data_IF_963400453366
#
_entry.id   IF_963400453366
#
_cell.length_a   1.000
_cell.length_b   1.000
_cell.length_c   1.000
_cell.angle_alpha   90.00
_cell.angle_beta   90.00
_cell.angle_gamma   90.00
#
_symmetry.space_group_name_H-M   'P 1'
#
loop_
_entity.id
_entity.type
_entity.pdbx_description
1 polymer ?
#
# COMPACT_ATOMS: atom_id res chain seq x y z
N UNK A 1 -16.37 -13.08 -8.04
CA UNK A 1 -16.97 -11.80 -7.75
C UNK A 1 -17.08 -10.73 -8.50
N UNK A 2 -17.19 -10.61 -10.06
CA UNK A 2 -17.03 -9.46 -10.59
C UNK A 2 -18.01 -8.39 -10.32
N UNK A 3 -17.56 -6.77 -10.00
CA UNK A 3 -18.79 -5.74 -10.22
C UNK A 3 -17.52 -4.51 -10.60
N UNK A 4 -18.04 -4.25 -11.77
CA UNK A 4 -18.05 -3.60 -12.85
C UNK A 4 -18.07 -2.09 -12.55
N UNK A 5 -17.36 -0.83 -12.22
CA UNK A 5 -17.75 0.33 -11.81
C UNK A 5 -18.16 1.18 -12.59
N UNK A 6 -18.79 1.06 -13.57
CA UNK A 6 -18.74 1.71 -15.18
C UNK A 6 -20.17 2.20 -15.19
N UNK A 7 -21.57 1.90 -14.54
CA UNK A 7 -22.52 2.63 -14.98
C UNK A 7 -23.23 3.84 -14.10
N UNK A 8 -22.09 4.18 -13.28
CA UNK A 8 -22.50 5.28 -12.50
C UNK A 8 -21.06 6.84 -12.50
N UNK A 9 -20.56 6.69 -13.27
CA UNK A 9 -19.48 7.78 -13.68
C UNK A 9 -19.88 8.42 -14.17
N UNK A 10 -21.49 8.58 -15.24
CA UNK A 10 -21.50 9.66 -16.44
C UNK A 10 -22.84 10.10 -16.59
N UNK A 11 -22.85 11.46 -16.02
CA UNK A 11 -24.31 12.27 -16.43
C UNK A 11 -23.99 12.42 -17.81
N UNK A 12 -25.37 11.98 -18.70
CA UNK A 12 -25.63 11.77 -19.57
C UNK A 12 -24.93 13.07 -21.16
N UNK A 13 -24.12 11.85 -21.56
CA UNK A 13 -23.40 12.17 -23.01
C UNK A 13 -24.29 11.11 -23.41
N UNK A 14 -24.74 10.63 -24.60
CA UNK A 14 -25.28 9.66 -24.87
C UNK A 14 -24.04 8.06 -25.71
N UNK A 15 -24.54 6.78 -25.29
CA UNK A 15 -23.80 6.24 -25.69
C UNK A 15 -23.11 5.86 -26.86
N UNK A 16 -21.56 6.06 -27.45
CA UNK A 16 -21.71 6.21 -28.41
C UNK A 16 -21.06 7.31 -29.25
N UNK A 17 -21.53 8.53 -28.50
CA UNK A 17 -21.19 9.62 -28.77
C UNK A 17 -20.09 10.12 -28.58
N UNK A 18 -18.80 10.77 -29.33
CA UNK A 18 -17.84 11.14 -28.76
C UNK A 18 -17.78 12.73 -28.02
N UNK A 19 -17.28 13.54 -26.84
CA UNK A 19 -17.43 14.48 -26.40
C UNK A 19 -17.75 15.40 -27.26
N UNK A 20 -18.56 16.41 -27.44
CA UNK A 20 -19.18 17.36 -28.54
C UNK A 20 -18.09 18.44 -28.65
N UNK A 21 -17.53 18.12 -30.04
CA UNK A 21 -16.50 19.57 -30.51
C UNK A 21 -17.43 20.97 -29.60
N UNK A 22 -16.86 21.70 -29.15
CA UNK A 22 -17.34 23.07 -28.87
C UNK A 22 -15.51 23.56 -28.84
N UNK A 23 -15.85 25.24 -28.53
CA UNK A 23 -14.60 25.97 -28.67
C UNK A 23 -13.68 25.89 -27.31
N UNK A 24 -14.11 25.35 -26.15
CA UNK A 24 -13.38 25.00 -24.64
C UNK A 24 -12.99 23.82 -24.72
N UNK A 25 -13.09 22.26 -25.66
CA UNK A 25 -12.35 21.33 -25.73
C UNK A 25 -11.02 21.47 -25.07
N UNK A 26 -9.90 21.68 -25.74
CA UNK A 26 -8.95 22.02 -25.07
C UNK A 26 -8.99 22.56 -23.69
N UNK A 27 -9.39 23.22 -23.52
CA UNK A 27 -9.68 23.86 -21.71
C UNK A 27 -10.14 22.65 -20.83
N UNK A 28 -11.45 22.20 -21.41
CA UNK A 28 -12.01 21.58 -20.67
C UNK A 28 -11.03 19.87 -20.19
N UNK A 29 -9.99 19.21 -21.60
CA UNK A 29 -9.20 18.38 -21.78
C UNK A 29 -7.83 18.73 -20.31
N UNK A 30 -7.53 19.74 -20.68
CA UNK A 30 -6.49 20.57 -20.28
C UNK A 30 -6.85 20.10 -18.17
N UNK A 31 -8.08 20.71 -17.88
CA UNK A 31 -8.55 20.77 -16.93
C UNK A 31 -8.67 19.75 -15.80
N UNK A 32 -9.26 18.56 -16.94
CA UNK A 32 -9.42 17.39 -16.54
C UNK A 32 -7.90 16.41 -16.31
N UNK A 33 -7.19 17.05 -16.86
CA UNK A 33 -5.41 16.20 -16.55
C UNK A 33 -5.41 16.99 -15.45
N UNK A 34 -4.98 18.76 -14.96
CA UNK A 34 -4.63 18.96 -13.53
C UNK A 34 -5.34 18.60 -12.38
N UNK A 35 -6.91 17.85 -12.34
CA UNK A 35 -7.21 17.76 -11.49
C UNK A 35 -6.81 15.64 -11.36
N UNK A 36 -6.91 15.25 -12.15
CA UNK A 36 -6.67 13.82 -12.00
C UNK A 36 -5.06 13.86 -11.81
N UNK A 37 -3.89 14.11 -12.39
CA UNK A 37 -2.53 14.68 -12.05
C UNK A 37 -2.59 14.70 -10.44
N UNK A 38 -3.24 15.63 -9.99
CA UNK A 38 -3.37 16.34 -8.70
C UNK A 38 -3.89 14.69 -7.43
N UNK A 39 -4.68 14.58 -8.38
CA UNK A 39 -5.33 12.93 -7.75
C UNK A 39 -4.64 11.79 -7.54
N UNK A 40 -3.61 11.73 -8.55
CA UNK A 40 -2.80 10.52 -9.36
C UNK A 40 -1.75 11.12 -7.62
N UNK A 41 -1.30 12.35 -7.63
CA UNK A 41 -0.14 12.63 -6.57
C UNK A 41 -0.42 12.04 -5.06
N UNK A 42 -1.94 12.67 -4.50
CA UNK A 42 -2.46 12.38 -3.59
C UNK A 42 -2.57 11.22 -3.06
N UNK A 43 -2.54 10.28 -3.75
CA UNK A 43 -2.53 8.85 -3.47
C UNK A 43 -1.11 8.22 -2.99
N UNK A 44 -0.21 8.99 -3.37
CA UNK A 44 1.30 9.07 -2.86
C UNK A 44 1.50 9.27 -1.53
N UNK A 45 0.64 10.88 -0.96
CA UNK A 45 0.72 11.42 -0.12
C UNK A 45 0.21 10.56 0.84
N UNK A 46 -1.28 9.87 0.65
CA UNK A 46 -1.96 8.47 1.40
C UNK A 46 -1.06 7.73 1.65
N UNK A 47 -0.21 7.11 1.07
CA UNK A 47 1.02 6.04 1.13
C UNK A 47 1.67 6.09 2.19
N UNK A 48 2.53 7.46 1.97
CA UNK A 48 3.26 8.22 2.95
C UNK A 48 2.69 8.16 4.25
N UNK A 49 1.63 9.19 4.66
CA UNK A 49 0.87 8.67 5.79
C UNK A 49 0.57 7.56 6.19
N UNK A 50 0.24 6.22 5.26
CA UNK A 50 -0.02 4.86 6.32
C UNK A 50 1.70 4.22 6.67
N UNK A 51 2.31 4.53 5.62
CA UNK A 51 3.85 4.23 6.40
C UNK A 51 3.56 4.62 7.46
N UNK A 52 3.90 6.35 8.17
CA UNK A 52 4.47 6.75 8.95
C UNK A 52 3.52 5.75 10.30
N UNK A 53 1.89 6.22 10.18
CA UNK A 53 0.79 5.63 11.07
C UNK A 53 1.51 3.81 11.50
N UNK A 54 1.47 2.89 10.72
CA UNK A 54 2.04 1.80 10.67
C UNK A 54 3.77 1.76 11.57
N UNK A 55 4.38 2.19 11.17
CA UNK A 55 5.81 2.43 11.59
C UNK A 55 4.96 2.90 13.19
N UNK A 56 5.15 3.96 13.66
CA UNK A 56 4.43 4.30 14.71
C UNK A 56 3.83 3.09 15.77
N UNK A 57 2.67 3.00 15.35
CA UNK A 57 1.87 1.58 15.60
C UNK A 57 2.71 0.92 16.23
N UNK A 58 3.43 -0.11 15.26
CA UNK A 58 4.39 -1.09 15.72
C UNK A 58 5.18 -0.80 16.81
N UNK A 59 6.43 -0.10 16.45
CA UNK A 59 7.31 0.73 17.21
C UNK A 59 6.53 0.66 18.51
N UNK A 60 4.98 1.31 18.91
CA UNK A 60 4.94 1.66 20.75
C UNK A 60 4.45 0.05 20.80
N UNK A 61 3.96 -0.88 19.58
CA UNK A 61 3.57 -2.10 20.47
C UNK A 61 4.67 -3.01 20.78
N UNK A 62 5.84 -3.23 20.02
CA UNK A 62 7.49 -3.25 20.38
C UNK A 62 7.65 -2.74 21.37
N UNK A 63 8.11 -1.37 21.87
CA UNK A 63 8.44 -0.50 23.05
C UNK A 63 7.39 -1.12 23.99
N UNK A 64 5.85 -1.40 24.35
CA UNK A 64 5.23 -1.60 25.19
C UNK A 64 5.62 -3.34 25.66
N UNK A 65 6.04 -3.98 24.63
CA UNK A 65 6.65 -5.55 24.85
C UNK A 65 7.54 -5.62 25.86
N UNK A 66 8.81 -4.87 25.38
CA UNK A 66 9.99 -4.55 25.96
C UNK A 66 9.72 -4.13 27.82
N UNK A 67 9.10 -3.13 27.64
CA UNK A 67 8.73 -2.58 28.95
C UNK A 67 7.90 -3.91 29.88
N UNK A 68 7.09 -4.66 29.32
CA UNK A 68 6.43 -5.49 30.13
C UNK A 68 7.18 -6.85 30.37
N UNK A 69 8.17 -7.30 29.40
CA UNK A 69 9.48 -8.04 29.58
C UNK A 69 10.29 -7.38 30.96
N UNK A 70 10.53 -6.29 30.99
CA UNK A 70 11.32 -5.67 32.15
C UNK A 70 10.53 -5.73 33.24
N UNK A 71 9.71 -5.61 33.47
CA UNK A 71 8.78 -6.17 34.53
C UNK A 71 8.33 -7.51 34.96
N UNK A 72 8.92 -8.44 34.15
CA UNK A 72 8.28 -9.89 34.28
C UNK A 72 7.32 -10.42 34.15
N UNK A 73 6.51 -9.44 33.59
CA UNK A 73 5.13 -9.69 33.43
C UNK A 73 4.90 -10.45 31.95
N UNK A 74 5.42 -11.95 32.03
CA UNK A 74 5.10 -12.15 30.38
C UNK A 74 4.08 -12.77 30.32
N UNK A 75 2.47 -13.17 30.97
CA UNK A 75 1.67 -13.13 31.04
C UNK A 75 1.10 -12.43 29.59
N UNK A 76 0.08 -12.72 28.47
CA UNK A 76 -0.46 -12.67 27.51
C UNK A 76 0.52 -11.78 26.26
N UNK A 77 1.42 -11.81 26.35
CA UNK A 77 2.50 -10.76 25.26
C UNK A 77 2.27 -11.65 24.27
N UNK A 78 2.06 -13.20 23.93
CA UNK A 78 1.88 -13.64 22.66
C UNK A 78 0.37 -13.53 22.07
N UNK A 79 -0.39 -12.79 22.65
CA UNK A 79 -1.57 -11.88 22.21
C UNK A 79 -0.79 -11.07 21.51
N UNK A 80 -0.23 -10.28 22.01
CA UNK A 80 0.23 -8.84 21.36
C UNK A 80 1.56 -8.72 20.37
N UNK A 81 2.01 -9.81 20.54
CA UNK A 81 2.44 -10.85 19.33
C UNK A 81 1.63 -11.46 18.27
N UNK A 82 0.76 -11.58 18.47
CA UNK A 82 -0.47 -12.12 16.91
C UNK A 82 -0.40 -10.67 16.90
N UNK A 83 -1.12 -9.66 17.54
CA UNK A 83 -1.63 -8.54 16.76
C UNK A 83 -1.05 -7.61 16.18
N UNK A 84 0.57 -7.69 16.83
CA UNK A 84 2.17 -7.41 15.55
C UNK A 84 1.84 -7.59 14.35
N UNK A 85 2.10 -9.29 14.53
CA UNK A 85 1.68 -10.23 13.36
C UNK A 85 1.00 -9.41 12.32
N UNK A 86 0.07 -9.26 12.74
CA UNK A 86 -1.79 -9.05 11.78
C UNK A 86 -1.58 -7.40 11.44
N UNK A 87 -0.83 -6.62 12.48
CA UNK A 87 -0.80 -5.04 12.25
C UNK A 87 0.06 -4.86 10.93
N UNK A 88 1.04 -5.84 10.68
CA UNK A 88 2.10 -6.05 9.46
C UNK A 88 1.44 -6.17 8.44
N UNK A 89 1.13 -7.59 8.74
CA UNK A 89 0.44 -7.84 6.76
C UNK A 89 -0.40 -7.27 6.99
N UNK A 90 -1.69 -6.83 7.44
CA UNK A 90 -2.50 -5.63 7.06
C UNK A 90 -1.82 -4.25 6.27
N UNK A 91 -0.68 -4.24 7.34
CA UNK A 91 0.31 -2.26 6.72
C UNK A 91 1.00 -2.71 5.22
N UNK A 92 1.77 -4.19 4.75
CA UNK A 92 2.06 -4.69 3.78
C UNK A 92 1.03 -4.89 2.82
N UNK A 93 -0.08 -5.26 2.85
CA UNK A 93 -1.22 -5.17 2.15
C UNK A 93 -2.14 -3.91 1.43
N UNK A 94 -1.82 -2.68 2.57
CA UNK A 94 -2.14 -1.57 2.55
C UNK A 94 -1.67 -0.75 1.43
N UNK A 95 0.06 -1.35 1.35
CA UNK A 95 1.11 -0.30 0.85
C UNK A 95 1.22 -1.08 -0.53
N UNK A 96 1.01 -2.11 -0.47
CA UNK A 96 0.75 -2.81 -2.04
C UNK A 96 -0.72 -2.25 -2.65
N UNK A 97 -1.43 -2.24 -1.61
CA UNK A 97 -3.01 -1.72 -2.59
C UNK A 97 -2.62 -0.10 -3.32
N UNK A 98 -1.55 0.88 -2.53
CA UNK A 98 -1.17 2.56 -2.76
C UNK A 98 -0.66 2.14 -4.01
N UNK A 99 0.36 1.21 -4.05
CA UNK A 99 1.70 1.02 -5.29
C UNK A 99 0.49 1.05 -6.49
N UNK A 100 0.17 -0.45 -6.05
CA UNK A 100 -1.16 -1.01 -7.62
C UNK A 100 -1.84 -0.20 -7.68
N UNK A 101 -2.38 0.96 -7.36
CA UNK A 101 -3.45 1.70 -7.81
C UNK A 101 -2.76 3.14 -8.30
N UNK A 102 -1.63 3.60 -7.99
CA UNK A 102 -0.93 4.88 -8.22
C UNK A 102 0.01 4.43 -9.99
N UNK A 103 0.13 3.16 -9.87
CA UNK A 103 0.89 2.40 -10.91
C UNK A 103 -0.46 2.73 -12.15
N UNK A 104 -1.51 2.17 -11.70
CA UNK A 104 -2.74 2.30 -12.47
C UNK A 104 -2.98 3.94 -13.02
N UNK A 105 -2.92 4.85 -12.27
CA UNK A 105 -3.22 6.49 -12.35
C UNK A 105 -2.39 6.81 -13.12
N UNK A 106 -1.06 6.92 -12.96
CA UNK A 106 0.22 7.21 -13.76
C UNK A 106 0.12 6.76 -15.46
N UNK A 107 -0.28 5.37 -15.97
CA UNK A 107 -0.68 5.07 -17.34
C UNK A 107 -2.09 5.58 -17.81
N UNK A 108 -2.62 5.79 -17.15
CA UNK A 108 -3.68 6.92 -17.54
C UNK A 108 -3.34 8.43 -17.98
N UNK A 109 -2.70 9.07 -16.73
CA UNK A 109 -1.95 10.47 -17.05
C UNK A 109 -1.31 10.15 -18.62
N UNK A 110 -0.39 9.39 -18.31
CA UNK A 110 0.26 9.25 -19.47
C UNK A 110 -0.67 9.21 -20.85
N UNK A 111 -1.56 8.32 -20.94
CA UNK A 111 -2.67 8.24 -21.99
C UNK A 111 -3.03 9.79 -22.67
N UNK A 112 -3.89 10.40 -21.45
CA UNK A 112 -4.01 11.53 -21.55
C UNK A 112 -3.17 12.65 -22.30
N UNK A 113 -1.57 12.51 -21.68
CA UNK A 113 -0.90 13.17 -22.19
C UNK A 113 -0.62 13.47 -23.57
N UNK A 114 -0.93 11.99 -24.49
CA UNK A 114 -0.81 11.66 -25.78
C UNK A 114 -2.00 12.84 -26.81
N UNK A 115 -2.78 13.41 -26.17
CA UNK A 115 -3.60 14.56 -26.63
C UNK A 115 -3.82 15.95 -26.10
N UNK A 116 -2.41 16.07 -25.70
CA UNK A 116 -1.72 17.81 -25.13
C UNK A 116 -0.73 18.07 -25.80
N UNK A 117 -0.66 19.02 -25.69
CA UNK A 117 0.58 19.61 -26.62
C UNK A 117 2.31 19.12 -25.92
N UNK A 118 2.33 18.08 -24.97
CA UNK A 118 3.38 18.21 -24.17
C UNK A 118 2.94 17.03 -23.46
N UNK A 119 4.15 16.23 -23.32
CA UNK A 119 3.81 14.89 -22.01
C UNK A 119 4.53 14.79 -21.22
N UNK A 120 5.27 15.75 -19.99
CA UNK A 120 6.10 15.80 -19.49
C UNK A 120 6.25 14.28 -18.66
N UNK A 121 5.61 13.86 -18.14
CA UNK A 121 5.93 12.65 -17.25
C UNK A 121 5.62 11.78 -18.06
N UNK A 122 5.22 10.79 -19.03
CA UNK A 122 5.91 10.45 -20.24
C UNK A 122 7.17 10.37 -20.56
N UNK A 123 7.78 12.00 -20.56
CA UNK A 123 9.28 12.13 -20.76
C UNK A 123 10.20 11.96 -19.72
N UNK A 124 9.66 12.28 -18.41
CA UNK A 124 10.71 11.80 -17.52
C UNK A 124 10.34 10.35 -17.34
N UNK A 125 9.54 9.59 -17.35
CA UNK A 125 9.44 7.97 -17.05
C UNK A 125 10.06 7.62 -18.64
N UNK A 126 10.37 8.07 -19.55
CA UNK A 126 11.71 7.75 -20.61
C UNK A 126 13.63 7.64 -19.93
N UNK A 127 13.25 8.79 -19.17
CA UNK A 127 14.58 9.46 -18.75
C UNK A 127 15.07 8.32 -17.63
N UNK A 128 13.92 7.79 -16.80
CA UNK A 128 14.44 7.25 -15.88
C UNK A 128 14.26 5.47 -16.03
N UNK A 129 14.19 5.21 -17.52
CA UNK A 129 14.39 3.98 -18.53
C UNK A 129 13.08 3.18 -18.34
N UNK A 130 12.30 3.77 -18.13
CA UNK A 130 10.88 3.05 -17.22
C UNK A 130 10.96 2.05 -16.42
N UNK A 131 12.02 1.92 -15.13
CA UNK A 131 11.98 1.80 -13.97
C UNK A 131 12.95 0.08 -14.77
N UNK A 132 13.18 0.02 -15.87
CA UNK A 132 13.93 -1.36 -16.11
C UNK A 132 15.67 -1.00 -15.73
N UNK A 133 15.59 -0.01 -15.87
CA UNK A 133 17.26 0.61 -14.80
C UNK A 133 17.59 0.62 -13.57
N UNK A 134 18.13 -0.20 -12.68
CA UNK A 134 18.07 0.03 -11.62
C UNK A 134 18.94 1.53 -10.76
N UNK A 135 19.83 1.47 -11.67
CA UNK A 135 21.11 2.61 -11.44
C UNK A 135 20.19 4.02 -11.66
N UNK A 136 19.34 4.53 -12.72
CA UNK A 136 18.85 5.13 -12.63
C UNK A 136 17.49 5.40 -12.33
N UNK A 137 16.64 4.28 -11.64
CA UNK A 137 15.41 4.97 -10.69
C UNK A 137 15.12 3.26 -10.03
N UNK A 138 15.33 3.32 -8.46
CA UNK A 138 15.12 2.84 -7.86
C UNK A 138 13.65 2.86 -7.07
N UNK A 139 12.44 2.20 -7.31
CA UNK A 139 10.90 2.53 -6.48
C UNK A 139 11.24 2.44 -5.34
N UNK A 140 10.52 3.65 -4.70
CA UNK A 140 10.82 3.75 -2.98
C UNK A 140 10.05 2.27 -2.00
N UNK A 141 9.07 2.03 -2.85
CA UNK A 141 7.97 0.96 -2.83
C UNK A 141 9.53 0.05 -2.74
N UNK A 142 10.49 -0.40 -2.60
CA UNK A 142 11.13 -1.31 -2.74
C UNK A 142 11.64 -1.86 -0.96
N UNK A 143 12.08 -0.25 -1.07
CA UNK A 143 12.85 0.24 0.09
C UNK A 143 11.41 -0.03 1.42
N UNK A 144 10.42 0.52 1.50
CA UNK A 144 9.00 1.08 2.22
C UNK A 144 8.41 -0.69 1.81
N UNK A 145 8.56 -1.37 1.17
CA UNK A 145 8.26 -3.31 1.48
C UNK A 145 8.90 -3.68 2.10
N UNK A 146 10.48 -3.64 2.31
CA UNK A 146 11.31 -3.93 3.73
C UNK A 146 10.82 -3.77 5.18
N UNK A 147 10.32 -2.82 5.14
CA UNK A 147 10.18 -2.61 6.56
C UNK A 147 8.74 -3.33 7.20
N UNK A 148 8.04 -3.45 6.74
CA UNK A 148 6.74 -4.47 7.07
C UNK A 148 7.93 -5.41 7.61
N UNK A 149 8.55 -6.46 6.34
CA UNK A 149 9.11 -7.72 6.81
C UNK A 149 10.26 -7.61 7.83
N UNK A 150 10.96 -6.61 8.67
CA UNK A 150 11.69 -6.15 9.72
C UNK A 150 10.63 -6.35 10.76
N UNK A 151 9.54 -5.83 10.89
CA UNK A 151 8.66 -6.34 11.84
C UNK A 151 7.95 -7.30 12.43
N UNK A 152 8.02 -7.75 11.18
CA UNK A 152 7.22 -9.35 11.14
C UNK A 152 8.14 -9.95 11.98
N UNK A 153 9.25 -10.32 11.34
CA UNK A 153 10.27 -11.00 12.08
C UNK A 153 10.56 -10.75 13.76
N UNK A 154 10.28 -9.53 13.97
CA UNK A 154 10.82 -8.56 15.42
C UNK A 154 9.22 -9.54 16.36
N UNK A 155 7.90 -9.05 16.11
CA UNK A 155 7.09 -10.18 16.44
C UNK A 155 6.74 -11.53 16.49
N UNK A 156 7.44 -11.75 15.30
CA UNK A 156 7.69 -13.31 15.17
C UNK A 156 8.80 -13.61 16.50
N UNK A 157 9.58 -13.46 16.72
CA UNK A 157 10.89 -13.86 17.56
C UNK A 157 9.76 -13.71 19.09
N UNK A 158 9.44 -12.25 19.51
CA UNK A 158 8.35 -12.18 20.34
C UNK A 158 7.19 -12.87 20.72
N UNK A 159 6.73 -13.65 19.92
CA UNK A 159 5.52 -15.22 19.43
C UNK A 159 6.16 -16.05 20.09
N UNK A 160 7.46 -16.53 19.51
CA UNK A 160 8.44 -17.70 19.48
C UNK A 160 8.68 -17.66 21.46
N UNK A 161 8.98 -16.58 22.06
CA UNK A 161 9.85 -16.49 22.82
C UNK A 161 8.51 -16.84 24.09
N UNK A 162 7.40 -16.36 23.92
CA UNK A 162 6.39 -15.69 24.84
C UNK A 162 4.87 -16.94 24.57
N UNK A 163 5.08 -18.04 23.80
CA UNK A 163 4.37 -19.12 23.59
C UNK A 163 4.63 -19.99 24.77
N UNK A 164 3.45 -20.77 25.34
CA UNK A 164 3.41 -21.39 26.33
C UNK A 164 3.47 -22.63 25.53
N UNK A 165 5.01 -23.39 24.89
CA UNK A 165 5.34 -24.28 24.36
C UNK A 165 5.02 -25.25 24.84
N UNK A 166 5.28 -25.74 26.30
CA UNK A 166 5.00 -27.11 27.14
C UNK A 166 3.47 -27.48 27.11
N UNK A 167 2.91 -26.00 27.19
CA UNK A 167 1.37 -26.42 27.33
C UNK A 167 0.89 -27.05 25.86
N UNK A 168 1.20 -26.29 24.69
CA UNK A 168 0.78 -26.49 23.30
C UNK A 168 0.99 -27.75 22.94
N UNK A 169 2.20 -28.22 23.26
CA UNK A 169 2.91 -29.52 23.11
C UNK A 169 2.15 -30.78 23.51
N UNK A 170 1.32 -30.83 24.86
CA UNK A 170 0.51 -31.34 25.74
C UNK A 170 -0.69 -31.39 25.38
N UNK A 171 -1.23 -30.87 24.88
CA UNK A 171 -2.51 -30.52 24.48
C UNK A 171 -2.14 -31.38 22.70
N UNK A 172 -1.42 -30.91 22.30
CA UNK A 172 -1.38 -31.44 20.20
C UNK A 172 -0.97 -33.39 20.21
N UNK A 173 -0.28 -33.87 21.47
CA UNK A 173 -0.58 -34.91 21.81
C UNK A 173 -1.62 -35.83 22.56
N UNK A 174 -2.17 -34.48 23.08
CA UNK A 174 -3.44 -35.91 23.71
C UNK A 174 -4.65 -35.80 22.64
N UNK A 175 -4.42 -34.44 21.81
CA UNK A 175 -5.43 -34.78 20.14
C UNK A 175 -5.42 -35.81 19.10
N UNK A 176 -3.60 -36.13 19.42
CA UNK A 176 -3.11 -37.31 18.49
C UNK A 176 -3.60 -38.33 18.54
N UNK A 177 -3.71 -38.97 19.87
CA UNK A 177 -3.94 -39.97 20.69
C UNK A 177 -5.51 -40.79 20.79
N UNK A 178 -6.27 -39.25 20.61
CA UNK A 178 -7.71 -39.87 20.40
C UNK A 178 -7.91 -39.71 19.06
#
# INVERSE_FOLDING_TARGET
>A
MDKEPTEKLWNKVPEGTTYPDNEKWYSHLLDQYKLYVEMADRISQRRVSANSYFLSLNTAILGFVGYLTSENSTDYLWLLAIAGIALTLLWYTIIKSYRDLNSAKWLVVHEIEKRLPISPYDAEWDLVDRGKNSKLYRPLSHVEGGVPWIFFILHAVVLVKTVPWAWLISEAKAAICS
#
